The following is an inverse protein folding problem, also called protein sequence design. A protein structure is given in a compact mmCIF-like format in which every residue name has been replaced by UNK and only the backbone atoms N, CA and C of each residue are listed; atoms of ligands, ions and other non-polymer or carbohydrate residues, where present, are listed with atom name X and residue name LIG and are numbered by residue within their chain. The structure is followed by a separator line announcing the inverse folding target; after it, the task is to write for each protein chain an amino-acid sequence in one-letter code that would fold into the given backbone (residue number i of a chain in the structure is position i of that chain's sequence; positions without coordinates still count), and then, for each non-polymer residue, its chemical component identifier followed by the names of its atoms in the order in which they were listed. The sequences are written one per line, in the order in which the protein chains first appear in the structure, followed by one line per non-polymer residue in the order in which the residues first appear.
data_IF_677092189322
#
_entry.id   IF_677092189322
#
_cell.length_a   1.000
_cell.length_b   1.000
_cell.length_c   1.000
_cell.angle_alpha   90.00
_cell.angle_beta   90.00
_cell.angle_gamma   90.00
#
_symmetry.space_group_name_H-M   'P 1'
#
loop_
_entity.id
_entity.type
_entity.pdbx_description
1 polymer ?
#
# COMPACT_ATOMS: atom_id res chain seq x y z
N UNK A 1 7.32 6.79 -11.01
CA UNK A 1 8.25 6.42 -10.17
C UNK A 1 9.11 7.55 -9.99
N UNK A 2 9.52 8.22 -8.95
CA UNK A 2 10.83 8.95 -8.55
C UNK A 2 11.25 9.39 -7.39
N UNK A 3 12.46 8.87 -7.17
CA UNK A 3 13.30 9.32 -5.68
C UNK A 3 12.92 10.23 -4.74
N UNK A 4 12.78 11.12 -5.64
CA UNK A 4 12.46 12.55 -5.04
C UNK A 4 11.02 13.03 -4.30
N UNK A 5 10.48 11.50 -4.46
CA UNK A 5 9.17 11.77 -3.98
C UNK A 5 9.11 11.99 -2.45
N UNK A 6 7.93 12.41 -1.92
CA UNK A 6 7.89 12.32 -0.54
C UNK A 6 7.34 10.92 0.07
N UNK A 7 6.88 9.74 -0.62
CA UNK A 7 6.46 8.50 -0.03
C UNK A 7 6.65 8.08 -1.29
N UNK A 8 7.74 6.98 -0.86
CA UNK A 8 7.83 5.93 -2.35
C UNK A 8 8.35 4.84 -1.67
N UNK A 9 8.01 3.24 -2.48
CA UNK A 9 9.14 2.21 -2.08
C UNK A 9 10.27 2.69 -2.59
N UNK A 10 11.64 1.99 -1.72
CA UNK A 10 13.01 1.75 -1.63
C UNK A 10 13.36 1.25 -3.22
N UNK A 11 12.68 1.80 -4.45
CA UNK A 11 13.05 0.83 -5.39
C UNK A 11 14.29 1.96 -6.10
N UNK A 12 15.47 1.51 -6.49
CA UNK A 12 16.56 2.21 -6.80
C UNK A 12 17.32 3.17 -5.92
N UNK A 13 16.76 3.92 -4.76
CA UNK A 13 17.00 4.28 -3.94
C UNK A 13 16.62 4.15 -2.18
N UNK A 14 17.43 4.63 -1.35
CA UNK A 14 16.63 4.12 0.02
C UNK A 14 15.13 4.95 0.09
N UNK A 15 14.33 4.43 1.11
CA UNK A 15 13.16 4.65 1.51
C UNK A 15 13.28 5.78 2.34
N UNK A 16 12.27 7.12 2.40
CA UNK A 16 12.51 8.00 3.43
C UNK A 16 11.65 7.94 4.62
N UNK A 17 11.00 6.95 5.11
CA UNK A 17 9.94 6.52 5.89
C UNK A 17 11.15 5.56 7.03
N UNK A 18 11.56 5.96 8.53
CA UNK A 18 12.42 5.49 9.02
C UNK A 18 11.23 4.79 10.07
N UNK A 19 10.05 4.50 10.09
CA UNK A 19 9.50 3.70 11.18
C UNK A 19 8.38 2.73 10.13
N UNK A 20 8.78 1.28 9.67
CA UNK A 20 7.91 0.53 8.93
C UNK A 20 7.44 -0.58 9.72
N UNK A 21 6.39 -0.55 10.96
CA UNK A 21 6.10 -1.44 12.12
C UNK A 21 6.31 -3.11 11.37
N UNK A 22 5.47 -3.02 9.98
CA UNK A 22 4.84 -4.19 9.43
C UNK A 22 6.06 -5.02 8.62
N UNK A 23 7.38 -4.76 8.46
CA UNK A 23 8.51 -5.55 7.57
C UNK A 23 8.92 -6.87 8.72
N UNK A 24 8.82 -7.57 7.49
CA UNK A 24 9.53 -8.61 8.36
C UNK A 24 10.81 -8.91 7.85
N UNK A 25 11.47 -9.49 8.96
CA UNK A 25 12.57 -9.43 9.81
C UNK A 25 13.77 -9.61 8.42
N UNK A 26 13.65 -10.23 7.71
CA UNK A 26 14.61 -9.88 6.57
C UNK A 26 14.59 -8.49 5.66
N UNK A 27 13.96 -7.62 6.25
CA UNK A 27 14.08 -6.24 5.70
C UNK A 27 14.30 -5.17 6.53
N UNK A 28 14.50 -4.20 6.42
CA UNK A 28 14.79 -3.11 7.16
C UNK A 28 14.60 -1.84 6.57
N UNK A 29 14.12 -0.42 6.98
CA UNK A 29 14.38 0.87 6.89
C UNK A 29 15.41 1.18 5.56
N UNK A 30 16.44 0.38 5.83
CA UNK A 30 17.80 0.86 4.86
C UNK A 30 17.68 -0.25 3.73
N UNK A 31 16.68 -1.31 3.31
CA UNK A 31 16.46 -2.28 2.59
C UNK A 31 16.70 -1.33 0.89
N UNK A 32 17.31 -1.64 -0.10
CA UNK A 32 17.23 -1.53 -1.01
C UNK A 32 15.73 -2.25 -2.07
N UNK A 33 15.28 -1.80 -3.09
CA UNK A 33 14.50 -2.56 -3.62
C UNK A 33 15.42 -2.20 -5.24
N UNK A 34 14.56 -3.21 -6.35
CA UNK A 34 14.99 -2.99 -7.50
C UNK A 34 13.42 -3.45 -8.17
N UNK A 35 13.18 -2.23 -9.37
CA UNK A 35 11.62 -3.19 -9.72
C UNK A 35 11.41 -4.58 -10.35
N UNK A 36 12.49 -5.84 -10.05
CA UNK A 36 12.32 -7.02 -10.49
C UNK A 36 12.12 -7.66 -9.11
N UNK A 37 11.82 -6.71 -7.77
CA UNK A 37 11.29 -6.91 -6.64
C UNK A 37 9.81 -7.68 -6.86
N UNK A 38 9.23 -6.64 -7.82
CA UNK A 38 7.79 -6.75 -7.75
C UNK A 38 7.38 -7.07 -9.49
N UNK A 39 8.06 -7.03 -10.00
CA UNK A 39 7.91 -7.24 -11.54
C UNK A 39 9.21 -8.75 -12.10
N UNK A 40 8.59 -9.48 -12.00
CA UNK A 40 9.64 -10.70 -12.17
C UNK A 40 8.65 -11.97 -12.53
N UNK A 41 9.32 -13.26 -13.31
CA UNK A 41 8.41 -14.18 -13.16
C UNK A 41 7.80 -14.31 -11.66
N UNK A 42 6.70 -15.53 -11.86
CA UNK A 42 5.75 -15.98 -10.98
C UNK A 42 6.62 -17.48 -10.23
N UNK A 43 7.75 -17.74 -11.21
CA UNK A 43 8.13 -19.06 -10.78
C UNK A 43 8.91 -19.38 -9.35
N UNK A 44 8.41 -19.64 -8.96
CA UNK A 44 9.28 -19.64 -7.37
C UNK A 44 10.45 -20.88 -6.87
N UNK A 45 10.24 -21.74 -8.71
CA UNK A 45 11.31 -22.49 -8.29
C UNK A 45 13.08 -22.88 -8.49
N UNK A 46 12.82 -21.31 -9.28
CA UNK A 46 13.85 -20.73 -9.93
C UNK A 46 14.86 -20.78 -10.85
N UNK A 47 13.88 -21.82 -12.01
CA UNK A 47 14.35 -22.43 -12.89
C UNK A 47 13.79 -21.50 -14.40
N UNK A 48 12.99 -21.13 -14.25
CA UNK A 48 12.65 -19.93 -15.36
C UNK A 48 13.84 -18.62 -15.29
N UNK A 49 13.53 -18.17 -16.47
CA UNK A 49 14.90 -16.96 -16.63
C UNK A 49 13.90 -16.10 -15.97
N UNK A 50 14.74 -15.36 -15.11
CA UNK A 50 13.93 -13.69 -14.29
C UNK A 50 13.60 -13.09 -15.54
N UNK A 51 12.47 -12.15 -15.13
CA UNK A 51 12.52 -10.62 -15.88
C UNK A 51 10.67 -10.74 -16.22
N UNK A 52 10.10 -10.14 -16.31
CA UNK A 52 8.70 -9.63 -16.16
C UNK A 52 7.49 -10.26 -16.88
N UNK A 53 8.45 -11.00 -17.91
CA UNK A 53 7.49 -11.61 -19.38
C UNK A 53 7.51 -13.45 -18.56
N UNK A 54 7.92 -13.39 -17.37
CA UNK A 54 7.18 -14.73 -17.10
C UNK A 54 6.48 -14.82 -16.02
N UNK A 55 5.62 -14.00 -15.97
CA UNK A 55 4.85 -14.05 -14.49
C UNK A 55 3.06 -14.05 -15.43
N UNK A 56 2.16 -15.10 -15.45
CA UNK A 56 0.88 -15.05 -15.26
C UNK A 56 -0.04 -14.18 -14.51
N UNK A 57 0.96 -13.28 -13.35
CA UNK A 57 0.14 -12.06 -12.83
C UNK A 57 0.01 -11.21 -13.28
N UNK A 58 -1.20 -10.16 -13.34
CA UNK A 58 -1.61 -9.30 -14.00
C UNK A 58 -0.40 -8.18 -13.46
N UNK A 59 0.18 -7.44 -14.67
CA UNK A 59 0.76 -6.19 -14.84
C UNK A 59 2.07 -7.00 -14.14
N UNK A 60 2.20 -8.34 -14.80
CA UNK A 60 3.73 -8.87 -14.90
C UNK A 60 4.42 -9.25 -13.58
N UNK A 61 3.42 -9.10 -12.32
CA UNK A 61 4.11 -9.15 -11.13
C UNK A 61 4.50 -10.43 -10.44
N UNK A 62 5.67 -10.83 -9.63
CA UNK A 62 6.06 -12.12 -9.51
C UNK A 62 5.20 -12.60 -8.67
N UNK A 63 4.00 -12.51 -7.82
CA UNK A 63 3.24 -12.91 -6.83
C UNK A 63 2.19 -11.84 -6.99
N UNK A 64 0.89 -12.91 -6.22
CA UNK A 64 -0.58 -12.29 -6.60
C UNK A 64 -1.22 -10.92 -5.83
N UNK A 65 -1.76 -10.00 -6.51
CA UNK A 65 -2.14 -8.82 -5.55
C UNK A 65 -3.21 -8.41 -6.26
N UNK A 66 -4.34 -8.62 -5.80
CA UNK A 66 -5.60 -8.46 -6.49
C UNK A 66 -6.22 -7.05 -6.05
N UNK A 67 -6.32 -6.70 -7.44
CA UNK A 67 -6.45 -4.72 -7.03
C UNK A 67 -8.29 -4.72 -7.19
N UNK A 68 -9.06 -5.23 -7.66
CA UNK A 68 -10.52 -5.41 -7.97
C UNK A 68 -10.93 -4.83 -6.41
N UNK A 69 -12.39 -3.89 -5.87
CA UNK A 69 -12.85 -4.03 -4.95
C UNK A 69 -14.46 -4.22 -5.52
N UNK A 70 -14.87 -5.14 -4.53
CA UNK A 70 -14.52 -5.94 -3.29
C UNK A 70 -13.22 -6.79 -3.70
N UNK A 71 -12.10 -7.59 -2.91
CA UNK A 71 -11.53 -8.08 -3.07
C UNK A 71 -11.50 -8.75 -1.66
N UNK A 72 -11.30 -10.27 -1.39
CA UNK A 72 -11.17 -10.94 -0.11
C UNK A 72 -9.77 -10.73 0.33
N UNK A 73 -9.27 -10.29 1.14
CA UNK A 73 -8.25 -10.48 2.14
C UNK A 73 -7.64 -12.25 2.16
N UNK A 74 -6.30 -12.22 1.42
CA UNK A 74 -5.85 -13.71 1.72
C UNK A 74 -4.47 -13.06 1.40
N UNK A 75 -3.82 -14.54 2.08
CA UNK A 75 -2.50 -14.13 2.35
C UNK A 75 -2.15 -14.64 0.56
N UNK A 76 -2.89 -15.24 -0.31
CA UNK A 76 -2.64 -15.32 -1.46
C UNK A 76 -2.86 -14.06 -2.22
N UNK A 77 -4.26 -13.22 -2.22
CA UNK A 77 -4.56 -12.67 -2.80
C UNK A 77 -3.53 -11.31 -2.65
N UNK A 78 -2.83 -11.11 -1.99
CA UNK A 78 -1.94 -10.16 -1.38
C UNK A 78 -0.36 -10.42 -1.25
N UNK A 79 -0.15 -11.60 -1.61
CA UNK A 79 1.11 -12.16 -1.92
C UNK A 79 2.11 -11.54 -2.07
N UNK A 80 1.81 -10.44 -2.82
CA UNK A 80 3.14 -9.66 -3.52
C UNK A 80 3.62 -8.34 -2.16
N UNK A 81 2.21 -8.07 -1.41
CA UNK A 81 2.87 -7.09 -0.55
C UNK A 81 3.26 -8.00 1.02
N UNK A 82 2.59 -9.00 0.89
CA UNK A 82 3.00 -9.97 2.44
C UNK A 82 4.60 -10.71 2.34
N UNK A 83 5.12 -10.35 0.44
CA UNK A 83 6.39 -10.53 0.28
C UNK A 83 7.60 -9.79 1.05
N UNK A 84 7.22 -8.92 1.65
CA UNK A 84 8.23 -7.74 2.31
C UNK A 84 7.36 -7.44 3.54
N UNK A 85 6.09 -6.99 3.84
CA UNK A 85 5.45 -6.82 4.97
C UNK A 85 4.61 -8.30 5.71
N UNK A 86 5.04 -8.23 7.17
CA UNK A 86 3.85 -9.10 7.76
C UNK A 86 2.27 -8.71 7.61
N UNK A 87 2.32 -9.92 7.30
CA UNK A 87 0.55 -10.08 6.97
C UNK A 87 -0.14 -9.45 8.57
N UNK A 88 0.08 -10.54 9.14
CA UNK A 88 -0.30 -10.74 11.10
C UNK A 88 -0.04 -9.02 11.80
N UNK A 89 0.85 -8.58 11.24
CA UNK A 89 1.46 -7.06 11.50
C UNK A 89 -0.17 -5.85 11.20
N UNK A 90 -0.18 -6.03 9.45
CA UNK A 90 -1.16 -5.32 9.00
C UNK A 90 -2.45 -5.59 9.44
N UNK A 91 -2.79 -6.49 9.52
CA UNK A 91 -4.75 -7.61 9.83
C UNK A 91 -4.52 -7.68 11.30
N UNK A 92 -3.39 -7.01 11.81
CA UNK A 92 -3.70 -6.97 13.72
C UNK A 92 -3.82 -5.44 13.98
N UNK A 93 -4.18 -4.76 13.03
CA UNK A 93 -4.26 -3.40 13.52
C UNK A 93 -2.44 -2.86 14.09
N UNK A 94 -1.58 -2.84 13.67
CA UNK A 94 -0.03 -2.47 14.68
C UNK A 94 0.21 -1.25 14.27
N UNK A 95 -0.18 -0.63 13.13
CA UNK A 95 0.57 0.64 12.43
C UNK A 95 -1.01 1.71 12.26
N UNK A 96 -2.23 0.48 11.61
CA UNK A 96 -3.35 1.63 11.53
C UNK A 96 -4.37 1.21 12.21
N UNK A 97 -5.39 1.38 13.67
CA UNK A 97 -6.10 1.06 14.14
C UNK A 97 -7.11 0.34 13.25
N UNK A 98 -7.47 0.43 12.18
CA UNK A 98 -9.02 0.26 10.98
C UNK A 98 -7.94 -0.79 10.41
N UNK A 99 -6.63 -1.23 10.10
CA UNK A 99 -6.57 -2.47 8.63
C UNK A 99 -7.28 -3.45 8.75
N UNK A 100 -7.79 -4.34 9.76
CA UNK A 100 -8.55 -5.37 9.63
C UNK A 100 -10.01 -4.89 9.13
N UNK A 101 -10.39 -3.73 9.86
CA UNK A 101 -11.93 -3.62 9.44
C UNK A 101 -11.79 -3.73 7.87
N UNK A 102 -11.13 -2.36 7.37
CA UNK A 102 -11.49 -2.19 6.18
C UNK A 102 -10.58 -3.70 4.83
N UNK A 103 -9.60 -3.97 5.37
CA UNK A 103 -9.34 -5.20 4.56
C UNK A 103 -9.95 -6.37 4.63
N UNK A 104 -10.43 -6.86 5.37
CA UNK A 104 -11.09 -8.02 6.00
C UNK A 104 -12.53 -8.03 5.81
N UNK A 105 -12.92 -7.24 6.82
CA UNK A 105 -14.37 -6.91 7.11
C UNK A 105 -15.35 -6.17 6.03
N UNK A 106 -14.18 -5.42 5.43
CA UNK A 106 -15.12 -4.38 4.45
C UNK A 106 -14.59 -4.87 2.57
N UNK A 107 -13.55 -6.19 2.73
CA UNK A 107 -13.26 -6.84 1.51
C UNK A 107 -12.49 -5.57 0.74
N UNK A 108 -11.54 -4.63 1.60
CA UNK A 108 -11.10 -3.12 0.56
C UNK A 108 -9.78 -3.51 -0.01
N UNK A 109 -9.53 -3.82 -1.45
CA UNK A 109 -8.02 -3.78 -1.63
C UNK A 109 -6.99 -2.67 -1.05
N UNK A 110 -5.86 -3.50 -1.12
CA UNK A 110 -4.37 -2.41 -0.74
C UNK A 110 -4.67 -1.19 -1.67
N UNK A 111 -5.00 -1.86 -2.88
CA UNK A 111 -4.94 -0.93 -4.12
C UNK A 111 -5.76 0.61 -4.14
N UNK A 112 -6.89 0.18 -3.39
CA UNK A 112 -8.10 1.28 -3.13
C UNK A 112 -7.18 2.47 -2.78
N UNK A 113 -6.43 2.08 -1.69
CA UNK A 113 -5.59 3.12 -0.81
C UNK A 113 -4.23 3.69 -0.54
N UNK A 114 -3.14 2.56 -1.39
CA UNK A 114 -1.98 2.87 -1.74
C UNK A 114 -1.53 2.47 -2.55
N UNK A 115 -0.79 3.97 -3.43
CA UNK A 115 0.19 3.32 -4.58
C UNK A 115 1.20 2.76 -4.35
N UNK A 116 1.86 1.54 -5.30
CA UNK A 116 2.68 0.97 -4.84
C UNK A 116 4.20 1.37 -5.48
N UNK A 117 3.95 2.39 -6.24
CA UNK A 117 5.02 3.23 -6.99
C UNK A 117 5.12 4.57 -6.09
N UNK A 118 4.82 5.32 -5.38
CA UNK A 118 4.77 6.17 -4.42
C UNK A 118 4.10 7.59 -4.87
N UNK A 119 3.76 8.68 -4.34
CA UNK A 119 3.12 9.95 -4.36
C UNK A 119 4.23 11.11 -5.12
N UNK A 120 3.96 11.79 -6.01
CA UNK A 120 4.48 13.07 -6.84
C UNK A 120 4.45 13.83 -5.38
N UNK A 121 5.62 14.89 -5.91
CA UNK A 121 5.58 15.95 -5.03
C UNK A 121 4.60 16.84 -4.99
N UNK A 122 4.16 17.10 -6.39
CA UNK A 122 2.59 17.93 -6.44
C UNK A 122 1.41 17.55 -5.94
N UNK A 123 1.38 16.01 -5.38
CA UNK A 123 -0.17 15.64 -5.01
C UNK A 123 0.32 15.65 -3.61
N UNK A 124 1.15 14.72 -3.11
CA UNK A 124 1.76 15.24 -1.48
C UNK A 124 2.94 15.62 -0.97
N UNK A 125 3.09 15.60 0.62
CA UNK A 125 4.20 15.95 1.09
C UNK A 125 4.55 14.63 2.32
N UNK A 126 5.15 15.18 3.43
CA UNK A 126 5.70 14.41 4.25
C UNK A 126 4.59 13.75 5.21
N UNK A 127 3.29 15.04 5.31
CA UNK A 127 2.12 14.65 6.31
C UNK A 127 1.14 14.48 5.41
N UNK A 128 0.88 14.88 4.41
CA UNK A 128 -0.29 14.85 3.12
C UNK A 128 -0.20 13.44 2.41
N UNK A 129 -0.86 12.53 1.94
CA UNK A 129 -0.68 11.51 1.51
C UNK A 129 1.01 10.25 1.57
N UNK A 130 1.25 10.46 3.22
CA UNK A 130 2.04 9.87 3.63
C UNK A 130 1.77 8.25 3.59
N UNK A 131 2.79 7.20 3.52
CA UNK A 131 2.57 5.67 3.86
C UNK A 131 1.61 5.52 2.59
N UNK A 132 2.08 6.13 1.33
CA UNK A 132 1.60 5.44 0.06
C UNK A 132 0.61 6.04 -0.30
N UNK A 133 -0.55 6.54 0.48
CA UNK A 133 -1.92 6.99 1.01
C UNK A 133 -2.00 7.43 -0.70
N UNK A 134 -2.96 7.03 -1.82
CA UNK A 134 -3.62 7.74 -2.94
C UNK A 134 -4.88 7.12 -3.31
N UNK A 135 -6.02 7.26 -2.64
CA UNK A 135 -7.36 6.78 -3.30
C UNK A 135 -7.68 6.76 -4.83
N UNK A 136 -8.16 5.38 -4.46
CA UNK A 136 -8.78 5.20 -6.32
C UNK A 136 -10.10 5.00 -6.25
N UNK A 137 -10.20 6.36 -7.40
CA UNK A 137 -11.23 7.26 -7.61
C UNK A 137 -12.33 6.14 -7.94
N UNK A 138 -12.27 5.15 -8.85
CA UNK A 138 -13.00 4.26 -8.76
C UNK A 138 -13.85 3.89 -7.54
N UNK A 139 -13.42 3.93 -6.55
CA UNK A 139 -13.81 3.02 -5.38
C UNK A 139 -14.47 3.91 -4.12
N UNK A 140 -13.04 5.03 -4.20
CA UNK A 140 -13.58 6.02 -3.22
C UNK A 140 -13.90 7.26 -3.66
N UNK A 141 -14.81 8.72 -2.92
CA UNK A 141 -15.14 9.38 -3.88
C UNK A 141 -14.67 10.74 -2.23
N UNK A 142 -14.75 12.21 -2.85
CA UNK A 142 -14.55 13.07 -1.91
C UNK A 142 -15.73 12.94 -0.85
N UNK A 143 -15.68 13.31 -0.10
CA UNK A 143 -16.73 13.62 0.87
C UNK A 143 -18.30 14.75 0.88
N UNK A 144 -18.65 14.88 1.46
CA UNK A 144 -20.16 16.31 1.63
C UNK A 144 -19.17 17.30 1.66
N UNK A 145 -18.19 17.75 2.16
CA UNK A 145 -17.52 18.89 1.95
C UNK A 145 -16.64 19.10 0.72
N UNK A 146 -16.56 18.11 0.15
CA UNK A 146 -15.92 18.20 -1.40
C UNK A 146 -14.41 17.61 -1.05
N UNK A 147 -13.75 17.50 0.15
CA UNK A 147 -12.76 16.78 0.20
C UNK A 147 -12.38 15.30 0.27
N UNK A 148 -11.08 14.94 -0.74
CA UNK A 148 -10.83 13.97 -0.79
C UNK A 148 -8.92 13.76 -0.21
N UNK A 149 -8.91 13.35 1.27
CA UNK A 149 -7.47 13.41 1.53
C UNK A 149 -7.40 12.45 2.85
N UNK A 150 -6.18 12.07 2.82
CA UNK A 150 -5.25 11.82 3.88
C UNK A 150 -4.26 12.58 4.59
N UNK A 151 -4.44 12.82 5.82
CA UNK A 151 -3.24 13.37 6.41
C UNK A 151 -2.73 12.72 7.83
N UNK A 152 -1.39 12.30 7.68
CA UNK A 152 -0.40 11.67 8.80
C UNK A 152 -0.33 12.92 9.88
N UNK A 153 -0.87 12.45 11.14
CA UNK A 153 -0.38 13.26 12.01
C UNK A 153 0.10 12.58 13.21
N UNK A 154 1.44 11.85 12.94
CA UNK A 154 2.45 11.25 13.96
C UNK A 154 2.15 9.89 14.09
N UNK A 155 2.89 9.37 14.55
CA UNK A 155 3.30 7.55 14.82
C UNK A 155 1.92 7.13 15.25
N UNK A 156 1.44 5.72 14.33
CA UNK A 156 -0.13 5.55 14.97
C UNK A 156 -0.72 6.90 15.15
N UNK A 157 -1.00 7.66 13.99
CA UNK A 157 -1.95 8.73 13.98
C UNK A 157 -2.02 9.37 12.83
N UNK A 158 -3.52 9.38 12.60
CA UNK A 158 -3.99 10.40 11.18
C UNK A 158 -5.61 10.69 11.18
N UNK A 159 -5.95 11.30 9.94
CA UNK A 159 -7.17 11.46 9.52
C UNK A 159 -7.31 11.56 8.21
N UNK A 160 -8.64 11.01 8.20
CA UNK A 160 -9.50 10.73 6.45
C UNK A 160 -10.47 12.17 6.47
N UNK A 161 -10.82 12.32 5.27
CA UNK A 161 -11.75 12.96 4.63
C UNK A 161 -11.77 12.59 3.27
N UNK A 162 -12.95 11.71 3.25
CA UNK A 162 -13.55 10.81 1.96
C UNK A 162 -14.94 10.11 2.17
N UNK A 163 -15.22 9.96 1.46
CA UNK A 163 -16.80 8.80 1.47
C UNK A 163 -16.27 7.33 0.97
N UNK A 164 -16.56 6.61 1.44
CA UNK A 164 -16.24 5.12 1.12
C UNK A 164 -16.96 4.13 1.65
N UNK A 165 -17.53 2.91 0.68
CA UNK A 165 -18.23 1.96 1.01
C UNK A 165 -19.41 2.50 1.46
N UNK A 166 -20.07 3.87 1.26
CA UNK A 166 -21.43 4.81 1.82
C UNK A 166 -21.34 5.27 3.42
N UNK A 167 -20.07 4.95 3.70
CA UNK A 167 -19.63 5.72 4.63
C UNK A 167 -18.65 6.93 4.60
N UNK A 168 -19.21 7.94 5.48
CA UNK A 168 -18.56 9.43 5.57
C UNK A 168 -17.53 9.86 6.34
N UNK A 169 -16.44 10.17 5.85
CA UNK A 169 -15.47 10.53 6.84
C UNK A 169 -15.62 11.97 7.23
N UNK A 170 -15.47 12.94 8.07
CA UNK A 170 -15.10 14.24 7.83
C UNK A 170 -14.27 14.57 8.55
N UNK A 171 -12.74 15.09 8.70
CA UNK A 171 -11.31 14.50 9.12
C UNK A 171 -11.57 13.96 10.47
N UNK A 172 -12.01 12.35 10.08
CA UNK A 172 -12.43 10.83 10.91
C UNK A 172 -10.38 11.19 11.53
N UNK A 173 -11.24 11.35 12.34
CA UNK A 173 -9.41 10.84 12.95
C UNK A 173 -9.49 9.51 13.57
N UNK A 174 -8.12 8.48 13.51
CA UNK A 174 -7.96 7.80 14.33
C UNK A 174 -6.80 7.67 15.14
N UNK A 175 -5.90 7.12 16.20
CA UNK A 175 -4.31 6.58 16.17
C UNK A 175 -3.93 5.50 15.17
#
# INVERSE_FOLDING_TARGET
FSSGNPSHHPVGNLGVNADVPSLLSSWTVNSLMTCMDCHNTDDRSGRAPKGPHGSNFKYLLERNYETNDPASESADAYALCYKCHSRDSIIGDQSFKYHRRHIVEQNTSCSVCHDPHGISSLQGNADNNSHLINFDLTAVAPNISGELAFQDLGRFSGQCSLTCHGREHLNTRYP
#
